data_IF_877308788959
#
_entry.id   IF_877308788959
#
_cell.length_a   1.000
_cell.length_b   1.000
_cell.length_c   1.000
_cell.angle_alpha   90.00
_cell.angle_beta   90.00
_cell.angle_gamma   90.00
#
_symmetry.space_group_name_H-M   'P 1'
#
loop_
_entity.id
_entity.type
_entity.pdbx_description
1 polymer ?
#
# COMPACT_ATOMS: atom_id res chain seq x y z
N UNK A 1 3.52 72.92 22.16
CA UNK A 1 2.36 72.12 21.82
C UNK A 1 2.42 70.46 21.69
N UNK A 2 3.25 69.89 22.16
CA UNK A 2 3.53 68.45 21.46
C UNK A 2 3.55 67.09 22.13
N UNK A 3 3.35 67.56 23.46
CA UNK A 3 3.16 66.08 24.62
C UNK A 3 1.76 65.47 24.85
N UNK A 4 0.74 66.42 24.08
CA UNK A 4 -0.79 66.17 24.52
C UNK A 4 -1.20 65.08 23.50
N UNK A 5 -0.50 64.79 22.46
CA UNK A 5 -1.13 63.84 21.26
C UNK A 5 -0.28 62.59 21.59
N UNK A 6 0.55 62.05 22.11
CA UNK A 6 0.72 60.51 22.10
C UNK A 6 0.10 60.31 24.04
N UNK A 7 -0.34 60.75 24.72
CA UNK A 7 -1.72 60.70 25.74
C UNK A 7 -2.61 59.82 24.99
N UNK A 8 -3.56 60.48 24.08
CA UNK A 8 -4.46 60.53 23.53
C UNK A 8 -4.26 59.12 22.73
N UNK A 9 -3.02 58.75 22.05
CA UNK A 9 -2.79 57.23 21.27
C UNK A 9 -2.12 56.00 22.52
N UNK A 10 -2.19 56.46 23.78
CA UNK A 10 -1.88 54.98 24.66
C UNK A 10 -3.21 54.84 24.97
N UNK A 11 -4.55 55.36 25.14
CA UNK A 11 -5.68 55.21 25.64
C UNK A 11 -6.61 54.97 24.51
N UNK A 12 -6.06 54.74 23.47
CA UNK A 12 -6.72 54.06 22.53
C UNK A 12 -6.09 52.48 22.36
N UNK A 13 -5.57 52.33 23.19
CA UNK A 13 -4.67 51.17 22.80
C UNK A 13 -5.11 50.06 24.09
N UNK A 14 -5.34 50.65 25.19
CA UNK A 14 -5.93 50.03 26.30
C UNK A 14 -7.59 49.71 26.18
N UNK A 15 -8.15 50.24 25.29
CA UNK A 15 -9.54 50.14 25.44
C UNK A 15 -9.55 48.87 24.10
N UNK A 16 -9.13 48.50 23.45
CA UNK A 16 -9.41 47.42 22.48
C UNK A 16 -8.98 45.40 23.37
N UNK A 17 -8.29 45.82 24.43
CA UNK A 17 -7.95 44.59 24.55
C UNK A 17 -8.99 43.80 25.50
N UNK A 18 -10.10 44.29 25.54
CA UNK A 18 -10.82 43.57 26.50
C UNK A 18 -12.40 42.81 26.05
N UNK A 19 -12.03 42.70 24.23
CA UNK A 19 -12.78 41.72 23.83
C UNK A 19 -12.17 40.42 23.41
N UNK A 20 -12.83 39.27 24.58
CA UNK A 20 -12.50 38.01 24.21
C UNK A 20 -13.39 37.91 23.23
N UNK A 21 -12.97 37.44 21.58
CA UNK A 21 -13.71 36.90 21.14
C UNK A 21 -14.52 35.55 21.23
N UNK A 22 -15.62 35.53 20.74
CA UNK A 22 -16.48 34.33 20.99
C UNK A 22 -15.71 33.14 20.22
N UNK A 23 -14.68 32.53 21.25
CA UNK A 23 -13.91 31.39 20.95
C UNK A 23 -14.42 29.78 20.95
N UNK A 24 -14.96 29.07 19.79
CA UNK A 24 -15.21 28.38 19.68
C UNK A 24 -14.20 26.95 19.47
N UNK A 25 -13.72 26.81 20.26
CA UNK A 25 -12.20 25.79 19.90
C UNK A 25 -12.92 23.94 20.15
N UNK A 26 -12.07 23.79 18.89
CA UNK A 26 -12.15 22.35 18.62
C UNK A 26 -10.84 21.77 18.66
N UNK A 27 -11.09 20.99 20.23
CA UNK A 27 -9.94 20.43 20.81
C UNK A 27 -9.64 18.60 20.20
N UNK A 28 -8.74 18.35 19.66
CA UNK A 28 -8.33 17.26 19.79
C UNK A 28 -7.62 16.69 20.27
N UNK A 29 -7.42 15.72 21.50
CA UNK A 29 -7.46 15.08 22.45
C UNK A 29 -7.07 13.75 21.94
N UNK A 30 -5.81 13.34 21.81
CA UNK A 30 -5.43 11.57 21.54
C UNK A 30 -6.47 11.38 20.45
N UNK A 31 -7.30 10.40 20.14
CA UNK A 31 -7.82 9.64 19.32
C UNK A 31 -9.06 10.58 19.40
N UNK A 32 -9.57 11.31 20.17
CA UNK A 32 -11.37 11.92 20.70
C UNK A 32 -11.81 13.25 20.25
N UNK A 33 -12.35 13.80 19.80
CA UNK A 33 -12.58 14.87 19.19
C UNK A 33 -13.94 15.98 20.30
N UNK A 34 -12.90 16.61 21.35
CA UNK A 34 -13.96 17.80 22.04
C UNK A 34 -14.26 19.18 21.28
N UNK A 35 -15.54 19.59 21.69
CA UNK A 35 -15.90 20.60 21.36
C UNK A 35 -16.22 21.62 22.49
N UNK A 36 -15.08 22.84 22.81
CA UNK A 36 -15.40 23.50 24.20
C UNK A 36 -15.57 25.03 23.49
N UNK A 37 -16.78 25.06 24.56
CA UNK A 37 -17.59 26.52 24.55
C UNK A 37 -17.27 27.06 25.65
N UNK A 38 -17.55 28.42 25.71
CA UNK A 38 -17.67 29.31 27.08
C UNK A 38 -19.38 29.22 27.58
N UNK A 39 -19.81 28.14 26.60
CA UNK A 39 -21.79 28.78 27.35
C UNK A 39 -21.82 27.22 26.88
N UNK A 40 -23.60 27.16 26.95
CA UNK A 40 -24.08 25.95 26.55
C UNK A 40 -23.81 25.60 24.96
N UNK A 41 -23.63 24.20 24.63
CA UNK A 41 -23.77 23.70 23.51
C UNK A 41 -24.77 23.12 23.12
N UNK A 42 -25.74 23.86 22.12
CA UNK A 42 -26.89 23.05 21.15
C UNK A 42 -26.64 22.18 20.27
N UNK A 43 -27.05 21.09 20.22
CA UNK A 43 -26.73 20.24 18.86
C UNK A 43 -28.10 20.13 17.99
N UNK A 44 -27.72 21.05 16.67
CA UNK A 44 -28.60 21.33 15.60
C UNK A 44 -28.98 19.67 14.30
N UNK A 45 -27.81 19.12 14.53
CA UNK A 45 -27.41 18.50 13.92
C UNK A 45 -26.82 16.87 14.01
N UNK A 46 -26.46 15.60 13.24
CA UNK A 46 -25.36 14.92 13.31
C UNK A 46 -25.25 14.01 14.19
N UNK A 47 -23.77 14.11 14.71
CA UNK A 47 -23.33 13.00 16.05
C UNK A 47 -23.75 13.14 17.44
N UNK A 48 -24.33 12.78 18.49
CA UNK A 48 -24.84 12.47 19.35
C UNK A 48 -23.42 12.52 20.45
N UNK A 49 -22.99 13.86 20.79
CA UNK A 49 -22.22 13.86 21.97
C UNK A 49 -22.45 13.43 23.44
N UNK A 50 -21.24 13.21 23.95
CA UNK A 50 -21.55 12.99 25.52
C UNK A 50 -20.91 14.23 26.13
N UNK A 51 -21.52 15.00 27.05
CA UNK A 51 -20.46 15.82 27.89
C UNK A 51 -19.25 15.65 28.54
N UNK A 52 -18.43 16.16 28.41
CA UNK A 52 -17.39 15.96 29.09
C UNK A 52 -17.52 16.46 30.24
N UNK A 53 -16.61 15.61 31.39
CA UNK A 53 -16.93 16.45 32.77
C UNK A 53 -17.54 17.82 33.38
N UNK A 54 -16.83 18.79 32.35
CA UNK A 54 -17.23 20.13 32.44
C UNK A 54 -18.17 20.10 31.41
N UNK A 55 -19.74 21.05 31.83
CA UNK A 55 -20.73 21.26 31.13
C UNK A 55 -20.75 21.96 29.93
N UNK A 56 -19.35 22.89 29.93
CA UNK A 56 -19.03 23.63 28.40
C UNK A 56 -18.30 22.93 27.73
N UNK A 57 -17.78 21.50 27.41
CA UNK A 57 -17.46 20.87 26.51
C UNK A 57 -18.18 20.00 25.82
N UNK A 58 -17.90 19.13 25.03
CA UNK A 58 -19.16 18.00 24.29
C UNK A 58 -18.18 17.04 23.96
N UNK A 59 -17.80 15.63 24.22
CA UNK A 59 -17.04 14.56 23.55
C UNK A 59 -18.01 14.00 22.33
N UNK A 60 -17.25 14.39 21.45
CA UNK A 60 -17.95 14.03 19.98
C UNK A 60 -17.44 12.07 19.80
N UNK A 61 -16.64 11.75 20.79
CA UNK A 61 -16.37 10.52 20.64
C UNK A 61 -14.70 10.53 19.45
N UNK A 62 -14.57 9.02 18.82
CA UNK A 62 -13.01 8.92 18.28
C UNK A 62 -13.19 9.63 16.85
N UNK A 63 -12.39 10.04 16.62
CA UNK A 63 -11.94 10.60 15.45
C UNK A 63 -12.31 9.39 14.02
N UNK A 64 -11.72 8.44 14.44
CA UNK A 64 -12.22 7.29 13.46
C UNK A 64 -13.83 6.78 13.32
N UNK A 65 -14.57 7.56 14.03
CA UNK A 65 -15.50 7.40 13.49
C UNK A 65 -16.56 8.27 12.94
N UNK A 66 -15.68 9.19 12.66
CA UNK A 66 -16.31 10.29 11.75
C UNK A 66 -17.36 11.16 11.96
N UNK A 67 -16.90 11.81 13.21
CA UNK A 67 -18.06 12.82 14.24
C UNK A 67 -18.30 14.01 12.86
N UNK A 68 -19.75 14.03 12.31
CA UNK A 68 -20.03 15.07 11.68
C UNK A 68 -21.29 15.84 12.44
N UNK A 69 -21.40 16.69 12.14
CA UNK A 69 -22.84 17.36 12.78
C UNK A 69 -22.74 19.19 12.53
N UNK A 70 -23.56 19.87 13.19
CA UNK A 70 -23.51 20.71 13.57
C UNK A 70 -24.06 21.42 14.50
N UNK A 71 -23.17 22.22 15.12
CA UNK A 71 -23.43 22.72 16.59
C UNK A 71 -23.53 23.91 16.83
N UNK A 72 -23.94 24.65 18.02
CA UNK A 72 -24.57 25.54 17.99
C UNK A 72 -24.10 26.10 19.60
N UNK A 73 -23.42 27.31 19.32
CA UNK A 73 -22.79 27.72 20.98
C UNK A 73 -24.17 29.13 21.54
N UNK A 74 -24.49 29.16 22.64
CA UNK A 74 -25.32 30.64 23.14
C UNK A 74 -24.39 31.40 23.34
N UNK A 75 -24.86 32.42 23.03
CA UNK A 75 -24.11 33.92 23.43
C UNK A 75 -24.31 33.79 24.88
N UNK A 76 -23.15 34.35 25.58
CA UNK A 76 -23.92 34.92 26.86
C UNK A 76 -24.24 36.73 27.10
N UNK A 77 -25.08 36.94 27.75
CA UNK A 77 -25.77 37.69 27.56
C UNK A 77 -24.62 39.78 27.66
N UNK A 78 -24.26 39.76 26.64
CA UNK A 78 -24.26 41.25 26.04
C UNK A 78 -23.83 41.18 24.40
N UNK A 79 -23.56 40.64 23.66
CA UNK A 79 -23.68 40.46 22.43
C UNK A 79 -25.04 39.53 21.59
N UNK A 80 -25.78 39.92 21.99
CA UNK A 80 -26.97 39.10 21.58
C UNK A 80 -27.40 39.35 19.80
N UNK A 81 -26.10 38.97 18.87
CA UNK A 81 -25.92 39.46 17.35
C UNK A 81 -25.21 38.29 16.73
N UNK A 82 -24.37 37.65 17.63
CA UNK A 82 -24.16 36.34 16.87
C UNK A 82 -24.14 34.63 17.44
N UNK A 83 -25.44 34.27 16.94
CA UNK A 83 -25.35 32.74 17.08
C UNK A 83 -24.11 31.70 16.52
N UNK A 84 -23.03 31.62 16.68
CA UNK A 84 -22.16 31.15 15.93
C UNK A 84 -22.35 29.33 16.18
N UNK A 85 -22.50 29.32 14.82
CA UNK A 85 -23.06 28.09 14.27
C UNK A 85 -21.55 27.52 13.73
N UNK A 86 -21.27 26.24 14.38
CA UNK A 86 -19.72 25.23 13.77
C UNK A 86 -20.57 23.94 13.58
N UNK A 87 -19.87 24.01 11.79
CA UNK A 87 -19.81 22.60 10.83
C UNK A 87 -18.84 21.61 11.50
N UNK A 88 -19.01 20.63 11.90
CA UNK A 88 -17.99 19.64 12.46
C UNK A 88 -18.06 18.41 10.70
N UNK A 89 -16.70 18.23 10.23
CA UNK A 89 -16.98 17.41 9.01
C UNK A 89 -15.53 16.33 9.19
N UNK A 90 -15.81 15.41 9.56
CA UNK A 90 -14.44 14.44 9.87
C UNK A 90 -14.90 13.50 8.86
N UNK A 91 -13.55 13.27 7.74
CA UNK A 91 -13.62 12.27 7.12
C UNK A 91 -12.41 11.28 7.10
N UNK A 92 -12.33 10.52 7.98
CA UNK A 92 -11.51 9.67 8.25
C UNK A 92 -11.52 8.17 7.79
N UNK A 93 -10.05 8.41 6.74
CA UNK A 93 -10.19 6.12 6.02
C UNK A 93 -9.50 5.63 7.24
N UNK A 94 -10.95 4.66 7.45
CA UNK A 94 -9.62 3.30 8.39
C UNK A 94 -9.02 2.56 7.64
N UNK A 95 -9.00 2.72 6.31
CA UNK A 95 -7.79 2.07 5.16
C UNK A 95 -7.01 3.00 4.47
N UNK A 96 -6.96 4.27 4.04
CA UNK A 96 -5.85 4.98 3.53
C UNK A 96 -4.49 4.76 3.51
N UNK A 97 -3.87 4.30 3.12
CA UNK A 97 -2.80 4.20 3.34
C UNK A 97 -1.84 5.22 2.07
N UNK A 98 -1.18 5.75 2.86
CA UNK A 98 -0.37 7.16 2.19
C UNK A 98 0.88 6.34 1.35
N UNK A 99 -0.06 6.43 -0.11
CA UNK A 99 1.04 6.17 -0.84
C UNK A 99 2.70 6.83 -1.68
N UNK A 100 3.13 6.69 -0.38
CA UNK A 100 4.66 7.56 -1.13
C UNK A 100 5.27 7.06 -2.06
N UNK A 101 6.32 8.07 -2.88
CA UNK A 101 6.67 7.75 -4.06
C UNK A 101 7.90 6.60 -3.91
N UNK A 102 8.45 6.43 -2.67
CA UNK A 102 9.42 5.61 -2.44
C UNK A 102 8.69 4.00 -1.98
N UNK A 103 7.76 4.21 -1.62
CA UNK A 103 6.78 2.52 -1.54
C UNK A 103 6.70 2.59 -2.41
N UNK A 104 5.94 2.95 -3.73
CA UNK A 104 5.55 2.64 -5.01
C UNK A 104 6.37 2.13 -5.65
N UNK A 105 7.77 2.71 -5.81
CA UNK A 105 8.94 2.30 -6.27
C UNK A 105 9.58 0.86 -5.54
N UNK A 106 9.29 0.94 -4.25
CA UNK A 106 9.71 -0.47 -3.41
C UNK A 106 8.41 -1.66 -3.95
N UNK A 107 7.83 -1.69 -4.02
CA UNK A 107 6.85 -2.45 -4.86
C UNK A 107 6.75 -2.79 -6.48
N UNK A 108 7.00 -1.81 -6.63
CA UNK A 108 7.70 -2.16 -8.42
C UNK A 108 8.79 -3.25 -8.28
N UNK A 109 9.72 -2.55 -7.57
CA UNK A 109 11.09 -2.89 -7.82
C UNK A 109 11.07 -4.88 -7.15
N UNK A 110 10.57 -4.65 -5.91
CA UNK A 110 10.44 -5.97 -5.53
C UNK A 110 9.42 -7.35 -6.46
N UNK A 111 8.56 -6.67 -7.10
CA UNK A 111 7.78 -7.63 -7.80
C UNK A 111 8.70 -7.87 -9.28
N UNK A 112 9.09 -6.90 -9.66
CA UNK A 112 10.31 -7.04 -10.74
C UNK A 112 11.33 -8.32 -10.33
N UNK A 113 11.59 -8.14 -9.16
CA UNK A 113 12.75 -9.31 -8.59
C UNK A 113 12.62 -10.19 -8.86
N UNK A 114 10.88 -10.61 -8.09
CA UNK A 114 10.98 -11.49 -7.80
C UNK A 114 9.56 -12.61 -8.94
N UNK A 115 9.38 -11.80 -9.87
CA UNK A 115 8.85 -12.32 -11.23
C UNK A 115 10.30 -12.96 -11.81
N UNK A 116 11.35 -12.41 -12.08
CA UNK A 116 12.58 -12.44 -12.54
C UNK A 116 13.23 -13.87 -11.78
N UNK A 117 13.15 -13.87 -10.78
CA UNK A 117 13.58 -14.99 -9.47
C UNK A 117 12.57 -16.71 -10.18
N UNK A 118 11.29 -16.17 -10.33
CA UNK A 118 10.65 -17.29 -10.48
C UNK A 118 10.60 -18.08 -12.20
N UNK A 119 11.06 -16.69 -13.28
CA UNK A 119 11.30 -17.17 -14.34
C UNK A 119 12.81 -17.99 -14.65
N UNK A 120 12.99 -17.40 -13.53
CA UNK A 120 15.01 -18.18 -13.95
C UNK A 120 14.57 -19.64 -13.26
N UNK A 121 13.63 -19.43 -12.16
CA UNK A 121 13.52 -20.92 -11.16
C UNK A 121 12.79 -22.01 -12.35
N UNK A 122 11.80 -21.68 -13.09
CA UNK A 122 11.14 -22.14 -14.04
C UNK A 122 11.80 -22.71 -15.26
N UNK A 123 12.64 -21.61 -15.36
CA UNK A 123 13.95 -21.81 -16.62
C UNK A 123 14.64 -23.35 -16.07
N UNK A 124 15.13 -22.78 -14.99
CA UNK A 124 16.24 -24.19 -14.37
C UNK A 124 15.85 -25.06 -14.62
N UNK A 125 14.27 -25.23 -14.00
CA UNK A 125 13.26 -26.26 -13.65
C UNK A 125 13.39 -27.35 -14.78
N UNK A 126 13.04 -26.51 -16.18
CA UNK A 126 12.92 -26.75 -17.14
C UNK A 126 14.32 -27.64 -17.99
N UNK A 127 14.87 -26.45 -17.80
CA UNK A 127 16.41 -26.90 -18.67
C UNK A 127 16.73 -27.95 -18.05
N UNK A 128 16.97 -28.41 -16.55
CA UNK A 128 17.14 -29.94 -16.06
C UNK A 128 17.04 -30.99 -17.02
N UNK A 129 15.98 -31.36 -17.50
CA UNK A 129 15.54 -32.14 -18.14
C UNK A 129 15.65 -32.70 -19.40
N UNK A 130 16.33 -31.36 -20.00
CA UNK A 130 17.00 -30.95 -21.66
C UNK A 130 18.28 -31.52 -21.65
N UNK A 131 19.40 -31.64 -20.68
CA UNK A 131 20.88 -31.32 -20.11
C UNK A 131 21.97 -32.13 -19.57
N UNK A 132 21.48 -33.64 -19.36
CA UNK A 132 22.14 -34.57 -18.46
C UNK A 132 22.93 -35.78 -19.81
N UNK A 133 23.15 -35.64 -20.95
CA UNK A 133 24.10 -36.68 -21.13
C UNK A 133 25.14 -36.73 -20.98
N UNK A 134 26.45 -36.81 -19.37
CA UNK A 134 27.10 -37.38 -19.19
C UNK A 134 27.38 -38.46 -19.87
N UNK A 135 27.58 -38.27 -21.40
CA UNK A 135 27.77 -39.19 -22.40
C UNK A 135 29.19 -39.23 -22.43
N UNK A 136 30.31 -39.15 -21.82
CA UNK A 136 31.23 -39.74 -22.31
C UNK A 136 32.14 -40.61 -21.11
N UNK A 137 31.69 -40.38 -20.51
CA UNK A 137 32.18 -42.22 -18.67
C UNK A 137 31.51 -42.83 -19.41
N UNK A 138 30.12 -43.03 -19.18
CA UNK A 138 29.09 -44.37 -19.28
C UNK A 138 29.42 -45.22 -20.75
N UNK A 139 29.27 -44.30 -21.69
CA UNK A 139 29.30 -45.09 -23.27
C UNK A 139 30.73 -45.02 -23.76
N UNK A 140 31.85 -45.04 -22.82
CA UNK A 140 33.12 -45.37 -23.11
C UNK A 140 33.04 -46.91 -22.89
N UNK A 141 32.30 -47.20 -21.77
CA UNK A 141 32.76 -48.81 -20.96
C UNK A 141 31.70 -49.98 -21.55
N UNK A 142 30.89 -48.95 -22.32
CA UNK A 142 30.00 -50.30 -23.24
C UNK A 142 30.13 -49.96 -24.67
N UNK A 143 31.20 -49.05 -24.90
CA UNK A 143 31.72 -49.23 -26.54
C UNK A 143 33.03 -50.56 -26.61
N UNK A 144 33.54 -50.56 -25.34
CA UNK A 144 34.49 -51.16 -25.26
C UNK A 144 34.04 -53.01 -25.80
N UNK A 145 33.00 -53.29 -26.13
CA UNK A 145 32.10 -54.13 -26.51
C UNK A 145 31.40 -54.38 -28.02
N UNK A 146 31.95 -53.61 -28.67
CA UNK A 146 31.44 -53.71 -30.34
C UNK A 146 31.44 -54.83 -30.71
N UNK A 147 32.03 -55.84 -30.17
CA UNK A 147 32.18 -57.25 -31.31
C UNK A 147 31.34 -58.59 -30.47
N UNK A 148 30.03 -57.79 -29.73
CA UNK A 148 29.42 -58.74 -29.07
C UNK A 148 27.79 -58.56 -29.83
N UNK A 149 28.01 -58.42 -31.10
CA UNK A 149 26.56 -59.11 -32.39
C UNK A 149 26.75 -60.04 -32.63
N UNK A 150 26.38 -61.09 -32.48
CA UNK A 150 26.48 -62.55 -33.27
C UNK A 150 25.29 -62.80 -34.07
N UNK A 151 25.30 -62.65 -35.17
CA UNK A 151 24.20 -62.45 -36.39
C UNK A 151 23.30 -63.93 -36.14
N UNK A 152 22.26 -62.96 -36.11
CA UNK A 152 21.24 -64.38 -35.98
C UNK A 152 21.48 -65.20 -37.42
N UNK A 153 22.06 -66.23 -37.39
CA UNK A 153 22.05 -67.26 -38.05
C UNK A 153 20.82 -68.25 -38.19
N UNK A 154 19.47 -68.07 -37.58
CA UNK A 154 18.71 -68.84 -37.68
C UNK A 154 17.56 -69.09 -38.63
N UNK A 155 17.22 -68.17 -39.67
CA UNK A 155 16.64 -67.78 -40.53
C UNK A 155 17.20 -67.97 -42.28
N UNK A 156 18.50 -68.12 -42.80
CA UNK A 156 18.97 -68.19 -43.93
C UNK A 156 18.46 -68.44 -44.97
N UNK A 157 17.68 -69.45 -44.73
CA UNK A 157 16.68 -70.14 -46.32
C UNK A 157 15.87 -69.41 -46.71
N UNK A 158 15.38 -68.41 -45.99
CA UNK A 158 14.40 -67.63 -47.11
C UNK A 158 15.27 -67.13 -48.63
N UNK A 159 13.94 -67.47 -49.21
CA UNK A 159 14.18 -67.39 -51.02
C UNK A 159 14.60 -65.72 -51.15
N UNK A 160 14.67 -64.92 -50.44
CA UNK A 160 15.22 -63.38 -50.91
C UNK A 160 16.61 -63.31 -49.81
N UNK A 161 17.26 -63.65 -49.57
CA UNK A 161 18.23 -63.61 -48.55
C UNK A 161 19.74 -63.53 -49.11
N UNK A 162 19.99 -63.96 -50.37
CA UNK A 162 20.70 -63.53 -51.24
C UNK A 162 20.87 -62.65 -52.06
N UNK A 163 19.51 -61.96 -52.52
CA UNK A 163 19.57 -60.62 -53.30
C UNK A 163 20.59 -59.39 -52.61
N UNK A 164 21.32 -59.68 -51.56
CA UNK A 164 22.17 -58.00 -50.99
C UNK A 164 23.53 -58.30 -51.39
N UNK A 165 24.13 -59.60 -51.72
CA UNK A 165 25.71 -59.80 -51.31
C UNK A 165 26.24 -59.02 -52.74
N UNK A 166 25.80 -58.38 -53.88
CA UNK A 166 26.10 -58.47 -54.64
C UNK A 166 26.85 -57.06 -55.33
N UNK A 167 26.68 -55.60 -54.19
CA UNK A 167 26.38 -54.43 -54.64
C UNK A 167 28.10 -54.11 -54.03
N UNK A 168 29.32 -54.21 -55.67
CA UNK A 168 30.01 -53.85 -55.56
C UNK A 168 30.83 -51.94 -55.60
N UNK A 169 30.94 -52.00 -54.00
CA UNK A 169 31.36 -50.97 -53.91
C UNK A 169 32.48 -50.44 -54.74
N UNK A 170 31.83 -49.50 -55.48
CA UNK A 170 33.13 -49.14 -56.44
C UNK A 170 34.02 -47.86 -55.87
N UNK A 171 35.38 -47.72 -55.51
CA UNK A 171 35.76 -47.39 -54.95
C UNK A 171 36.30 -45.67 -55.79
N UNK A 172 35.65 -44.90 -56.50
CA UNK A 172 36.69 -43.84 -56.69
C UNK A 172 37.34 -43.36 -56.09
N UNK A 173 38.62 -43.00 -56.47
CA UNK A 173 40.19 -42.16 -56.66
C UNK A 173 39.80 -40.76 -55.58
#
# INVERSE_FOLDING_TARGET
MEHSRFLAGLILTALLSQVSPFEIDLKELEDKVFLSCNTSIIRLEGTTGTPASDTKSLDLGKRMQDPRGVYMCNATDDRKSKETILQVYFRMCQNCVELDSATLAGIIITDIIATLLLAVGVYCFAGHETGRVSGAADTQALLRNDQLYQPLRGHNDAQYSHLGENWARNRRT
#
